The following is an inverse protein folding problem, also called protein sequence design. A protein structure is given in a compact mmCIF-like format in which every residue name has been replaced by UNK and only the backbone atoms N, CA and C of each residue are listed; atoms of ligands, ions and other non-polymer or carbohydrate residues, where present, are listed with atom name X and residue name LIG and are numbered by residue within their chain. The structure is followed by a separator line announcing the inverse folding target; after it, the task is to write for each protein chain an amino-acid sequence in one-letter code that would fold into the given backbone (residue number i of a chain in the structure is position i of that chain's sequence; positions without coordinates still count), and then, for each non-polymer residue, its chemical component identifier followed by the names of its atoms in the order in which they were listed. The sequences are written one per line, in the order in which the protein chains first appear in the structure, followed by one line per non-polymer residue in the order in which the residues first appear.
data_IF_833016512841
#
_entry.id   IF_833016512841
#
_cell.length_a   1.000
_cell.length_b   1.000
_cell.length_c   1.000
_cell.angle_alpha   90.00
_cell.angle_beta   90.00
_cell.angle_gamma   90.00
#
_symmetry.space_group_name_H-M   'P 1'
#
loop_
_entity.id
_entity.type
_entity.pdbx_description
1 polymer ?
#
# COMPACT_ATOMS: atom_id res chain seq x y z
N UNK A 1 -7.79 -19.99 6.49
CA UNK A 1 -7.32 -18.91 7.25
C UNK A 1 -6.81 -17.12 6.60
N UNK A 2 -6.28 -17.49 5.20
CA UNK A 2 -5.93 -16.81 4.26
C UNK A 2 -6.80 -15.13 4.38
N UNK A 3 -7.62 -14.89 3.99
CA UNK A 3 -8.61 -13.68 3.95
C UNK A 3 -7.78 -12.66 5.36
N UNK A 4 -8.22 -13.07 6.12
CA UNK A 4 -7.58 -12.36 7.74
C UNK A 4 -6.32 -11.70 7.50
N UNK A 5 -5.70 -12.53 7.08
CA UNK A 5 -3.93 -12.49 6.75
C UNK A 5 -3.50 -11.46 5.78
N UNK A 6 -4.48 -11.77 4.90
CA UNK A 6 -4.23 -10.75 3.50
C UNK A 6 -4.60 -9.29 4.06
N UNK A 7 -6.02 -9.28 5.04
CA UNK A 7 -6.67 -7.91 5.78
C UNK A 7 -5.37 -7.55 6.67
N UNK A 8 -4.55 -8.16 7.47
CA UNK A 8 -3.65 -7.67 8.26
C UNK A 8 -2.73 -6.91 7.60
N UNK A 9 -2.44 -8.12 6.63
CA UNK A 9 -1.08 -7.25 6.04
C UNK A 9 -1.54 -6.49 4.93
N UNK A 10 -2.54 -5.66 4.41
CA UNK A 10 -3.06 -4.96 3.37
C UNK A 10 -2.71 -3.42 4.41
N UNK A 11 -3.61 -3.97 6.25
CA UNK A 11 -3.43 -2.29 6.94
C UNK A 11 -2.15 -1.97 7.24
N UNK A 12 -1.26 -3.19 7.73
CA UNK A 12 0.23 -2.80 7.96
C UNK A 12 0.94 -2.51 7.26
N UNK A 13 0.83 -2.73 5.90
CA UNK A 13 1.21 -2.19 4.81
C UNK A 13 0.98 -0.23 4.69
N UNK A 14 -0.39 -0.36 4.39
CA UNK A 14 -0.74 1.19 4.19
C UNK A 14 -0.81 1.91 5.34
N UNK A 15 -0.93 1.57 6.75
CA UNK A 15 0.11 2.44 7.60
C UNK A 15 1.26 2.70 7.34
N UNK A 16 2.37 1.55 7.03
CA UNK A 16 3.65 2.08 7.28
C UNK A 16 3.95 2.95 5.78
N UNK A 17 3.11 2.77 4.39
CA UNK A 17 3.36 3.92 3.57
C UNK A 17 2.82 4.98 3.68
N UNK A 18 1.65 5.36 4.84
CA UNK A 18 0.94 6.48 5.16
C UNK A 18 1.98 6.96 5.80
N UNK A 19 2.42 6.18 6.55
CA UNK A 19 3.97 7.58 8.05
C UNK A 19 4.75 7.48 6.97
N UNK A 20 5.36 6.66 6.18
CA UNK A 20 7.10 7.00 5.95
C UNK A 20 7.06 7.23 4.27
N UNK A 21 6.06 6.57 3.21
CA UNK A 21 6.28 6.50 1.54
C UNK A 21 5.46 7.99 1.42
N UNK A 22 4.51 8.21 1.65
CA UNK A 22 3.17 8.91 1.01
C UNK A 22 4.04 10.25 1.11
N UNK A 23 3.98 11.30 1.64
CA UNK A 23 4.84 12.43 2.08
C UNK A 23 6.05 12.82 1.53
N UNK A 24 6.97 12.13 1.22
CA UNK A 24 8.33 12.71 0.71
C UNK A 24 7.89 12.16 -1.05
N UNK A 25 7.26 11.10 -1.42
CA UNK A 25 6.50 10.80 -2.88
C UNK A 25 5.75 11.60 -3.13
N UNK A 26 4.77 12.30 -2.99
CA UNK A 26 3.64 13.32 -3.33
C UNK A 26 4.68 14.08 -3.42
N UNK A 27 5.73 14.79 -2.45
CA UNK A 27 6.40 16.08 -2.79
C UNK A 27 7.79 15.64 -4.07
N UNK A 28 8.18 14.69 -4.34
CA UNK A 28 9.21 14.62 -5.24
C UNK A 28 8.23 14.47 -6.96
N UNK A 29 6.99 14.09 -6.60
CA UNK A 29 5.82 13.77 -7.52
C UNK A 29 5.87 15.48 -8.66
N UNK A 30 5.14 15.87 -7.21
CA UNK A 30 5.01 17.43 -7.40
C UNK A 30 5.96 18.16 -8.09
N UNK A 31 7.47 18.11 -7.55
CA UNK A 31 8.46 18.86 -8.00
C UNK A 31 8.96 18.51 -9.66
N UNK A 32 8.75 17.12 -10.22
CA UNK A 32 8.81 16.77 -11.64
C UNK A 32 7.89 17.87 -12.25
N UNK A 33 7.04 18.30 -12.31
CA UNK A 33 5.53 18.98 -12.83
C UNK A 33 5.87 20.42 -12.42
N UNK A 34 5.51 20.88 -13.73
CA UNK A 34 5.24 22.56 -13.94
C UNK A 34 3.96 23.08 -13.56
N UNK A 35 3.49 23.86 -12.66
CA UNK A 35 2.51 23.79 -12.18
C UNK A 35 1.97 25.71 -12.77
N UNK A 36 1.20 25.91 -13.18
CA UNK A 36 0.26 27.13 -14.06
C UNK A 36 -0.28 28.04 -12.67
N UNK A 37 -1.04 27.53 -11.89
CA UNK A 37 -1.82 27.46 -10.76
C UNK A 37 -1.55 26.62 -9.20
N UNK A 38 -0.71 27.46 -8.15
CA UNK A 38 -0.50 26.83 -7.04
C UNK A 38 -1.88 26.19 -6.44
N UNK A 39 -3.64 26.06 -6.94
CA UNK A 39 -4.23 25.16 -6.70
C UNK A 39 -3.78 23.79 -6.88
N UNK A 40 -3.35 23.70 -8.21
CA UNK A 40 -2.70 22.21 -8.69
C UNK A 40 -2.06 21.20 -8.64
N UNK A 41 -1.11 22.14 -7.45
CA UNK A 41 -0.12 21.41 -6.97
C UNK A 41 -0.75 20.93 -5.40
N UNK A 42 -1.85 21.38 -4.51
CA UNK A 42 -2.54 21.08 -3.82
C UNK A 42 -3.02 19.28 -4.11
N UNK A 43 -4.04 19.95 -4.84
CA UNK A 43 -4.69 18.45 -5.42
C UNK A 43 -3.60 17.81 -5.76
N UNK A 44 -2.70 17.86 -6.74
CA UNK A 44 -1.86 16.35 -7.17
C UNK A 44 -0.89 16.11 -6.22
N UNK A 45 -0.85 17.10 -4.91
CA UNK A 45 -0.29 16.23 -3.58
C UNK A 45 -1.50 15.58 -3.07
N UNK A 46 -2.25 15.55 -3.09
CA UNK A 46 -3.74 14.87 -2.25
C UNK A 46 -3.78 13.78 -3.74
N UNK A 47 -3.74 13.74 -4.16
CA UNK A 47 -4.02 12.72 -5.56
C UNK A 47 -2.87 11.27 -5.16
N UNK A 48 -1.84 12.29 -5.43
CA UNK A 48 -0.56 11.01 -5.15
C UNK A 48 -0.22 10.45 -4.06
N UNK A 49 -0.35 11.55 -2.91
CA UNK A 49 -0.90 10.54 -1.04
C UNK A 49 -1.94 9.42 -1.27
N UNK A 50 -3.16 9.64 -2.12
CA UNK A 50 -3.99 8.48 -1.92
C UNK A 50 -3.72 7.40 -2.61
N UNK A 51 -3.15 8.04 -3.76
CA UNK A 51 -2.74 6.60 -4.95
C UNK A 51 -1.50 5.93 -4.02
N UNK A 52 0.02 6.51 -3.37
CA UNK A 52 0.42 5.83 -2.84
C UNK A 52 0.34 4.94 -1.77
N UNK A 53 -1.01 5.20 -1.26
CA UNK A 53 -1.73 4.73 0.08
C UNK A 53 -2.70 3.19 -0.11
N UNK A 54 -3.29 3.59 -1.63
CA UNK A 54 -3.87 2.72 -2.23
C UNK A 54 -3.01 1.29 -2.59
N UNK A 55 -1.99 1.67 -3.71
CA UNK A 55 -0.73 1.23 -3.85
C UNK A 55 -0.23 0.15 -2.69
N UNK A 56 0.02 0.58 -1.41
CA UNK A 56 0.58 0.07 0.06
C UNK A 56 -1.05 -0.93 0.22
N UNK A 57 -2.16 -1.08 -0.14
CA UNK A 57 -3.01 -1.51 0.19
C UNK A 57 -3.15 -2.67 -0.81
N UNK A 58 -3.07 -2.64 -1.79
CA UNK A 58 -3.06 -3.51 -2.70
C UNK A 58 -1.47 -4.52 -2.15
N UNK A 59 -0.33 -3.76 -2.20
CA UNK A 59 0.92 -4.47 -1.70
C UNK A 59 0.60 -5.48 -0.81
N UNK A 60 -0.01 -4.90 0.58
CA UNK A 60 0.40 -5.23 1.66
C UNK A 60 -1.41 -6.73 1.55
N UNK A 61 -2.02 -6.22 0.77
CA UNK A 61 -3.37 -7.19 0.41
C UNK A 61 -2.37 -8.76 0.03
N UNK A 62 -1.52 -8.10 -1.13
CA UNK A 62 -1.22 -9.41 -2.13
C UNK A 62 -0.12 -10.17 -1.16
N UNK A 63 1.08 -9.87 -0.79
CA UNK A 63 1.52 -10.38 0.51
C UNK A 63 1.19 -11.19 1.48
N UNK A 64 -0.17 -10.46 2.27
CA UNK A 64 -0.44 -11.49 2.91
C UNK A 64 -1.63 -12.48 2.48
N UNK A 65 -1.74 -12.46 1.23
CA UNK A 65 -2.59 -13.50 0.53
C UNK A 65 -1.34 -14.73 0.04
N UNK A 66 -0.68 -14.58 -0.28
CA UNK A 66 0.69 -15.31 -0.57
C UNK A 66 1.19 -16.18 0.35
N UNK A 67 1.35 -15.30 1.65
CA UNK A 67 1.64 -16.22 2.98
C UNK A 67 0.45 -16.99 3.72
N UNK A 68 -0.75 -16.46 3.92
CA UNK A 68 -2.06 -17.22 3.67
C UNK A 68 -2.04 -18.13 3.21
N UNK A 69 -2.13 -18.38 1.64
CA UNK A 69 -1.84 -19.62 1.08
C UNK A 69 -1.33 -20.45 1.33
N UNK A 70 -0.01 -20.58 1.57
CA UNK A 70 0.95 -21.06 2.10
C UNK A 70 0.82 -21.77 2.87
N UNK A 71 0.34 -21.20 4.31
CA UNK A 71 -0.01 -22.05 5.40
C UNK A 71 -1.27 -22.88 5.85
N UNK A 72 -2.03 -21.98 4.67
CA UNK A 72 -3.63 -22.95 4.43
C UNK A 72 -3.24 -24.55 3.61
N UNK A 73 -2.59 -24.56 2.94
CA UNK A 73 -1.45 -25.90 1.62
C UNK A 73 -0.57 -26.29 3.20
N UNK A 74 -0.17 -25.92 4.23
CA UNK A 74 0.69 -26.65 4.96
C UNK A 74 -0.24 -27.61 6.06
N UNK A 75 -1.49 -27.09 6.36
CA UNK A 75 -2.04 -27.20 7.17
C UNK A 75 -3.12 -28.61 6.61
N UNK A 76 -3.31 -28.61 5.55
CA UNK A 76 -3.81 -29.81 4.30
C UNK A 76 -3.02 -31.18 4.07
N UNK A 77 -1.40 -31.33 4.27
CA UNK A 77 -0.99 -32.01 3.80
C UNK A 77 -0.04 -32.18 5.17
N UNK A 78 -0.53 -32.45 6.43
CA UNK A 78 -0.73 -33.27 7.50
C UNK A 78 0.54 -33.51 7.91
N UNK A 79 1.95 -32.52 7.39
CA UNK A 79 3.19 -32.96 8.04
C UNK A 79 3.17 -32.14 9.64
N UNK A 80 3.26 -32.70 10.78
CA UNK A 80 3.83 -32.06 11.59
C UNK A 80 5.39 -30.97 11.86
#
# INVERSE_FOLDING_TARGET
MRYVIAMVGAVVAALLVTMFVSSPLATWVVDQQTFDNPDDVGSMHALVFMATNLAGLVVGWGIGWLIGGRIEGADTTGTP
#
